data_IF_386312773076
#
_entry.id   IF_386312773076
#
_cell.length_a   1.000
_cell.length_b   1.000
_cell.length_c   1.000
_cell.angle_alpha   90.00
_cell.angle_beta   90.00
_cell.angle_gamma   90.00
#
_symmetry.space_group_name_H-M   'P 1'
#
loop_
_entity.id
_entity.type
_entity.pdbx_description
1 polymer ?
#
# COMPACT_ATOMS: atom_id res chain seq x y z
N UNK A 1 -1.72 1.92 5.28
CA UNK A 1 -0.47 1.70 5.88
C UNK A 1 -0.24 0.45 6.34
N UNK A 2 -0.55 -0.24 6.98
CA UNK A 2 -0.61 -1.86 7.03
C UNK A 2 -0.59 -2.61 6.20
N UNK A 3 -1.41 -2.66 5.37
CA UNK A 3 -1.43 -3.87 4.47
C UNK A 3 -0.08 -3.47 3.21
N UNK A 4 0.56 -2.08 2.95
CA UNK A 4 1.76 -2.07 2.61
C UNK A 4 3.10 -2.29 3.14
N UNK A 5 2.77 -2.27 4.26
CA UNK A 5 4.14 -2.32 5.41
C UNK A 5 4.38 -3.97 5.45
N UNK A 6 3.04 -4.42 5.60
CA UNK A 6 2.90 -5.88 6.02
C UNK A 6 3.07 -6.57 4.04
N UNK A 7 2.83 -6.21 3.26
CA UNK A 7 3.47 -6.90 2.15
C UNK A 7 4.41 -6.69 1.47
N UNK A 8 5.35 -5.19 2.13
CA UNK A 8 6.81 -5.45 2.26
C UNK A 8 7.83 -6.58 3.12
N UNK A 9 7.06 -6.90 4.50
CA UNK A 9 7.90 -7.60 5.46
C UNK A 9 7.38 -9.07 4.84
N UNK A 10 6.28 -9.28 4.39
CA UNK A 10 6.17 -10.64 4.25
C UNK A 10 6.87 -11.33 2.71
N UNK A 11 7.06 -9.95 1.79
CA UNK A 11 7.83 -10.88 0.47
C UNK A 11 9.23 -10.68 0.93
N UNK A 12 10.07 -10.19 1.74
CA UNK A 12 11.35 -9.98 2.42
C UNK A 12 11.20 -10.98 2.76
N UNK A 13 10.44 -11.72 4.09
CA UNK A 13 10.45 -13.12 4.40
C UNK A 13 10.59 -14.38 3.43
N UNK A 14 9.42 -14.16 2.45
CA UNK A 14 9.85 -15.27 1.32
C UNK A 14 10.93 -15.07 0.50
N UNK A 15 11.50 -13.73 0.24
CA UNK A 15 13.05 -13.99 -0.54
C UNK A 15 14.32 -14.96 0.52
N UNK A 16 14.03 -14.79 1.70
CA UNK A 16 15.25 -15.03 2.85
C UNK A 16 14.53 -16.59 2.74
N UNK A 17 13.54 -17.01 2.85
CA UNK A 17 12.75 -18.46 3.33
C UNK A 17 13.49 -19.44 1.87
N UNK A 18 13.27 -18.48 0.68
CA UNK A 18 13.69 -19.40 -0.61
C UNK A 18 14.76 -19.25 -1.22
N UNK A 19 15.70 -18.22 -0.66
CA UNK A 19 16.84 -17.95 -1.15
C UNK A 19 17.17 -18.06 -2.04
N UNK A 20 17.68 -17.93 -3.04
CA UNK A 20 18.47 -18.26 -4.85
C UNK A 20 17.20 -19.00 -5.56
N UNK A 21 16.15 -19.69 -4.89
CA UNK A 21 15.01 -20.01 -5.74
C UNK A 21 14.03 -18.32 -5.74
N UNK A 22 14.13 -17.79 -4.65
CA UNK A 22 13.16 -16.92 -5.01
C UNK A 22 13.50 -15.86 -6.20
N UNK A 23 14.60 -16.10 -7.09
CA UNK A 23 15.15 -15.29 -8.03
C UNK A 23 14.69 -16.04 -9.44
N UNK A 24 14.43 -17.44 -9.21
CA UNK A 24 13.76 -17.85 -10.75
C UNK A 24 12.66 -17.43 -11.22
N UNK A 25 12.76 -17.25 -12.52
CA UNK A 25 11.38 -16.79 -13.24
C UNK A 25 10.26 -18.05 -12.84
N UNK A 26 10.48 -18.93 -12.57
CA UNK A 26 9.27 -20.03 -11.84
C UNK A 26 8.45 -19.47 -10.66
N UNK A 27 8.80 -18.44 -9.91
CA UNK A 27 8.39 -18.24 -8.29
C UNK A 27 8.92 -16.62 -8.48
N UNK A 28 7.36 -15.69 -8.66
CA UNK A 28 7.74 -14.48 -9.06
C UNK A 28 8.09 -13.31 -7.65
N UNK A 29 8.77 -14.24 -6.83
CA UNK A 29 8.83 -13.41 -5.51
C UNK A 29 9.61 -11.93 -5.40
N UNK A 30 11.14 -12.29 -6.50
CA UNK A 30 11.78 -11.26 -6.55
C UNK A 30 11.01 -10.19 -6.84
N UNK A 31 9.96 -10.11 -8.19
CA UNK A 31 9.01 -9.34 -8.94
C UNK A 31 7.95 -8.76 -7.76
N UNK A 32 7.74 -9.94 -7.09
CA UNK A 32 6.38 -9.51 -5.88
C UNK A 32 6.93 -7.99 -4.48
N UNK A 33 8.03 -8.49 -4.36
CA UNK A 33 9.06 -7.81 -3.38
C UNK A 33 9.26 -6.90 -4.27
N UNK A 34 9.93 -6.25 -5.76
CA UNK A 34 9.74 -5.16 -6.12
C UNK A 34 8.24 -3.93 -6.20
N UNK A 35 7.53 -5.10 -6.63
CA UNK A 35 6.03 -4.32 -6.85
C UNK A 35 5.85 -3.80 -5.32
N UNK A 36 5.99 -4.51 -4.40
CA UNK A 36 5.84 -4.04 -2.53
C UNK A 36 6.23 -2.82 -2.17
N UNK A 37 7.92 -2.64 -2.49
CA UNK A 37 8.66 -1.57 -2.45
C UNK A 37 8.01 -0.12 -3.03
N UNK A 38 7.71 -0.58 -4.24
CA UNK A 38 7.23 0.04 -5.11
C UNK A 38 5.57 0.99 -4.87
N UNK A 39 4.97 0.39 -4.34
CA UNK A 39 3.31 0.49 -3.67
C UNK A 39 3.62 1.23 -2.32
N UNK A 40 4.98 0.86 -1.59
CA UNK A 40 5.17 1.40 0.14
C UNK A 40 5.13 3.14 -0.32
N UNK A 41 5.65 3.45 -1.10
CA UNK A 41 6.42 4.84 -2.02
C UNK A 41 5.25 5.40 -3.24
N UNK A 42 4.74 4.99 -3.38
CA UNK A 42 3.68 5.92 -4.65
C UNK A 42 2.88 6.61 -3.90
N UNK A 43 2.30 7.41 -4.36
CA UNK A 43 1.38 8.21 -3.89
C UNK A 43 -0.12 7.02 -4.56
N UNK A 44 -1.57 7.73 -4.20
CA UNK A 44 -1.98 8.32 -2.62
C UNK A 44 -1.14 7.37 -1.17
N UNK A 45 -0.20 5.81 -1.35
CA UNK A 45 -0.33 5.29 -0.40
C UNK A 45 1.03 5.36 0.30
N UNK A 46 2.09 6.60 0.54
CA UNK A 46 3.17 6.72 1.01
C UNK A 46 2.23 7.00 2.60
N UNK A 47 3.24 6.45 3.43
CA UNK A 47 2.96 6.55 5.28
C UNK A 47 2.34 7.83 5.77
N UNK A 48 2.94 8.95 4.83
CA UNK A 48 3.00 10.43 5.54
C UNK A 48 1.83 11.11 5.08
N UNK A 49 1.60 10.55 3.88
CA UNK A 49 0.28 11.14 2.78
C UNK A 49 -1.18 10.45 3.61
N UNK A 50 -0.97 9.39 3.89
CA UNK A 50 -2.41 8.45 4.60
C UNK A 50 -2.14 8.69 5.83
N UNK A 51 -1.44 8.94 6.68
CA UNK A 51 -1.20 9.85 8.02
C UNK A 51 -2.02 11.26 7.79
N UNK A 52 -1.10 12.12 6.89
CA UNK A 52 -2.01 13.60 7.25
C UNK A 52 -3.59 13.57 6.47
N UNK A 53 -3.59 12.52 5.61
CA UNK A 53 -5.17 12.47 5.02
C UNK A 53 -6.33 11.82 6.12
N UNK A 54 -5.50 11.22 6.82
CA UNK A 54 -6.29 10.21 8.05
C UNK A 54 -6.57 11.22 9.37
N UNK A 55 -5.20 11.80 9.65
CA UNK A 55 -5.20 13.08 10.54
C UNK A 55 -6.62 14.22 10.17
N UNK A 56 -6.27 14.93 8.86
CA UNK A 56 -7.66 15.65 8.57
C UNK A 56 -8.83 15.38 8.47
N UNK A 57 -9.20 14.18 8.26
CA UNK A 57 -11.02 13.20 7.92
C UNK A 57 -10.88 13.59 9.21
N UNK A 58 -9.90 12.55 10.51
CA UNK A 58 -10.63 12.39 11.88
C UNK A 58 -10.61 13.86 12.54
N UNK A 59 -10.04 14.60 12.24
CA UNK A 59 -10.16 16.55 12.75
C UNK A 59 -11.63 17.35 12.05
N UNK A 60 -11.81 16.97 10.94
CA UNK A 60 -12.89 17.36 10.11
C UNK A 60 -13.87 16.28 10.43
N UNK A 61 -15.14 16.14 11.14
CA UNK A 61 -16.02 15.08 10.91
C UNK A 61 -17.06 15.75 9.81
N UNK A 62 -16.78 14.64 8.53
CA UNK A 62 -17.99 14.95 7.27
C UNK A 62 -19.43 16.07 8.00
N UNK A 63 -18.56 17.12 7.07
CA UNK A 63 -19.02 18.76 6.74
C UNK A 63 -19.07 18.16 5.19
N UNK A 64 -20.45 17.59 4.67
CA UNK A 64 -20.80 17.43 3.22
C UNK A 64 -20.63 16.06 2.96
N UNK A 65 -21.46 14.90 3.24
CA UNK A 65 -22.47 14.20 2.50
C UNK A 65 -23.85 14.15 2.69
N UNK A 66 -24.33 15.34 2.32
CA UNK A 66 -25.53 15.53 1.89
C UNK A 66 -25.72 15.98 0.92
N UNK A 67 -25.85 15.38 -0.48
CA UNK A 67 -25.97 16.01 -1.91
C UNK A 67 -25.19 15.02 -3.24
N UNK A 68 -25.76 13.96 -3.25
CA UNK A 68 -26.07 13.30 -4.59
C UNK A 68 -27.38 13.30 -4.81
N UNK A 69 -28.27 14.29 -5.49
CA UNK A 69 -29.40 14.39 -6.33
C UNK A 69 -29.56 15.56 -7.65
N UNK A 70 -29.92 15.18 -8.27
CA UNK A 70 -29.81 15.98 -9.52
C UNK A 70 -28.92 16.63 -10.46
N UNK A 71 -28.91 16.14 -11.73
CA UNK A 71 -28.54 17.15 -13.00
C UNK A 71 -27.44 16.96 -13.91
N UNK A 72 -28.29 16.43 -15.19
CA UNK A 72 -27.14 16.71 -16.44
C UNK A 72 -26.94 14.88 -17.11
#
# INVERSE_FOLDING_TARGET
>A
VTVQRNAVEITSLAMRVCGGRAILKRFPLERHLRDARAASVMRPWTQDIVTEELWNAALTPEAEQGGQSEGG
#
